data_IF_400038347316
#
_entry.id   IF_400038347316
#
_cell.length_a   1.000
_cell.length_b   1.000
_cell.length_c   1.000
_cell.angle_alpha   90.00
_cell.angle_beta   90.00
_cell.angle_gamma   90.00
#
_symmetry.space_group_name_H-M   'P 1'
#
loop_
_entity.id
_entity.type
_entity.pdbx_description
1 polymer ?
#
# COMPACT_ATOMS: atom_id res chain seq x y z
N UNK A 1 17.50 -3.97 -1.84
CA UNK A 1 16.37 -2.23 -1.81
C UNK A 1 15.82 -2.30 -0.67
N UNK A 2 15.83 -1.33 0.69
CA UNK A 2 14.61 -0.53 1.19
C UNK A 2 12.80 -0.92 0.47
N UNK A 3 12.20 -1.75 1.18
CA UNK A 3 10.79 -1.89 0.44
C UNK A 3 10.63 -0.72 1.22
N UNK A 4 9.37 -0.14 -0.45
CA UNK A 4 9.03 0.86 -0.73
C UNK A 4 7.82 1.10 0.26
N UNK A 5 8.02 1.79 1.29
CA UNK A 5 6.66 2.23 1.71
C UNK A 5 5.30 2.02 1.78
N UNK A 6 4.88 1.10 2.83
CA UNK A 6 3.14 1.12 2.22
C UNK A 6 3.18 2.27 2.14
N UNK A 7 2.40 2.78 0.99
CA UNK A 7 1.37 4.30 0.91
C UNK A 7 0.48 3.89 2.05
N UNK A 8 -0.73 4.82 2.49
CA UNK A 8 -1.17 4.90 2.78
C UNK A 8 -2.75 3.80 2.68
N UNK A 9 -3.05 4.00 1.04
CA UNK A 9 -3.56 3.29 0.34
C UNK A 9 -3.29 1.32 0.75
N UNK A 10 -2.19 1.48 0.88
CA UNK A 10 -1.94 -0.09 1.14
C UNK A 10 -1.69 -0.82 2.75
N UNK A 11 -2.01 0.75 3.45
CA UNK A 11 -2.04 0.53 4.75
C UNK A 11 -3.96 0.19 4.74
N UNK A 12 -4.59 0.50 4.30
CA UNK A 12 -6.02 0.49 4.36
C UNK A 12 -6.48 -0.94 3.42
N UNK A 13 -5.56 -1.05 2.29
CA UNK A 13 -5.90 -2.07 1.76
C UNK A 13 -5.48 -3.76 2.24
N UNK A 14 -4.90 -3.45 3.24
CA UNK A 14 -4.30 -4.76 3.69
C UNK A 14 -5.55 -4.91 4.97
N UNK A 15 -6.29 -3.80 5.84
CA UNK A 15 -7.21 -4.00 6.84
C UNK A 15 -8.46 -4.26 5.70
N UNK A 16 -8.41 -3.91 4.55
CA UNK A 16 -9.49 -4.00 3.96
C UNK A 16 -10.17 -5.25 3.19
N UNK A 17 -8.66 -5.85 2.76
CA UNK A 17 -8.66 -7.48 2.26
C UNK A 17 -8.95 -8.39 3.55
N UNK A 18 -8.59 -8.02 4.63
CA UNK A 18 -9.00 -9.11 6.08
C UNK A 18 -10.53 -8.88 5.93
N UNK A 19 -10.92 -8.18 5.89
CA UNK A 19 -12.46 -7.36 5.92
C UNK A 19 -13.72 -8.00 4.92
N UNK A 20 -12.58 -8.07 3.81
CA UNK A 20 -13.36 -8.35 2.40
C UNK A 20 -13.68 -9.72 2.22
N UNK A 21 -12.45 -10.38 2.59
CA UNK A 21 -12.22 -11.52 3.21
C UNK A 21 -13.42 -12.58 4.19
N UNK A 22 -13.39 -11.69 5.34
CA UNK A 22 -14.38 -12.08 6.15
C UNK A 22 -15.55 -12.14 5.67
N UNK A 23 -16.40 -11.25 4.71
CA UNK A 23 -17.50 -11.11 4.33
C UNK A 23 -17.65 -11.91 3.00
N UNK A 24 -16.27 -11.94 2.19
CA UNK A 24 -16.53 -13.36 0.72
C UNK A 24 -15.61 -14.04 1.04
N UNK A 25 -15.96 -15.19 1.99
CA UNK A 25 -15.08 -16.05 1.73
C UNK A 25 -14.44 -17.15 0.35
N UNK A 26 -15.78 -16.98 -0.29
CA UNK A 26 -15.77 -17.16 -1.78
C UNK A 26 -15.16 -16.66 -2.69
N UNK A 27 -14.49 -15.03 -2.23
CA UNK A 27 -13.89 -13.87 -3.87
C UNK A 27 -12.63 -13.90 -2.77
N UNK A 28 -11.76 -14.91 -3.38
CA UNK A 28 -10.32 -14.79 -3.51
C UNK A 28 -10.01 -14.00 -4.69
N UNK A 29 -10.66 -13.18 -5.54
CA UNK A 29 -10.31 -12.51 -6.57
C UNK A 29 -9.81 -11.07 -6.45
N UNK A 30 -8.12 -11.39 -6.62
CA UNK A 30 -7.17 -10.03 -6.25
C UNK A 30 -7.57 -8.54 -6.38
N UNK A 31 -8.14 -8.79 -7.72
CA UNK A 31 -8.34 -7.75 -8.79
C UNK A 31 -9.94 -7.16 -8.01
N UNK A 32 -10.30 -7.71 -8.39
CA UNK A 32 -11.99 -7.41 -6.89
C UNK A 32 -11.85 -6.87 -5.91
N UNK A 33 -11.08 -7.26 -5.10
CA UNK A 33 -10.52 -6.91 -3.95
C UNK A 33 -9.87 -5.35 -4.03
N UNK A 34 -9.06 -5.33 -5.32
CA UNK A 34 -7.87 -3.87 -5.31
C UNK A 34 -9.17 -3.13 -5.89
N UNK A 35 -10.13 -3.74 -6.87
CA UNK A 35 -11.04 -2.93 -7.72
C UNK A 35 -12.20 -2.45 -6.23
N UNK A 36 -12.74 -2.66 -5.96
CA UNK A 36 -13.62 -1.92 -4.48
C UNK A 36 -13.10 -1.57 -3.38
N UNK A 37 -11.73 -2.08 -3.00
CA UNK A 37 -11.09 -0.92 -2.00
C UNK A 37 -10.32 0.02 -2.67
N UNK A 38 -10.26 0.26 -4.14
CA UNK A 38 -9.73 1.41 -4.75
C UNK A 38 -10.98 2.19 -4.75
N UNK A 39 -11.98 2.36 -5.14
CA UNK A 39 -13.12 2.65 -5.36
C UNK A 39 -13.61 2.87 -3.72
N UNK A 40 -13.58 2.23 -2.86
CA UNK A 40 -13.94 2.38 -1.02
C UNK A 40 -12.77 3.84 -0.72
N UNK A 41 -11.71 3.68 -1.32
CA UNK A 41 -10.48 4.37 -0.84
C UNK A 41 -11.15 6.31 -1.55
N UNK A 42 -11.47 6.35 -2.41
CA UNK A 42 -11.77 7.29 -3.19
C UNK A 42 -12.34 8.10 -2.74
N UNK A 43 -13.62 7.27 -2.03
CA UNK A 43 -15.29 7.30 -1.68
C UNK A 43 -14.38 7.64 -0.10
N UNK A 44 -14.08 7.59 0.84
CA UNK A 44 -13.28 7.82 1.95
C UNK A 44 -12.80 9.36 2.02
N UNK A 45 -13.38 9.78 3.19
CA UNK A 45 -12.55 11.31 3.40
C UNK A 45 -11.76 11.18 3.95
N UNK A 46 -11.09 12.63 4.08
CA UNK A 46 -10.21 12.88 4.24
C UNK A 46 -9.58 12.65 5.84
N UNK A 47 -11.04 12.43 6.55
CA UNK A 47 -10.77 12.11 7.83
C UNK A 47 -10.47 10.89 8.15
N UNK A 48 -11.37 9.92 7.56
CA UNK A 48 -11.30 8.56 7.37
C UNK A 48 -9.89 8.19 7.29
N UNK A 49 -9.65 8.66 5.97
CA UNK A 49 -7.71 8.41 5.29
C UNK A 49 -7.01 9.10 6.41
N UNK A 50 -7.13 10.01 7.29
CA UNK A 50 -5.75 10.71 8.00
C UNK A 50 -5.22 9.54 8.83
N UNK A 51 -5.46 9.15 9.46
CA UNK A 51 -4.71 8.20 9.93
C UNK A 51 -3.63 7.06 9.62
N UNK A 52 -4.32 6.80 8.44
CA UNK A 52 -3.16 6.23 7.19
C UNK A 52 -2.50 7.21 6.47
N UNK A 53 -2.78 8.15 5.99
CA UNK A 53 -2.29 9.20 5.67
C UNK A 53 -1.30 9.45 6.48
N UNK A 54 -1.29 10.06 7.75
CA UNK A 54 -0.55 10.05 8.90
C UNK A 54 0.72 8.96 8.89
N UNK A 55 0.53 7.73 8.90
CA UNK A 55 1.29 6.71 9.02
C UNK A 55 1.98 6.46 7.84
N UNK A 56 1.72 6.77 7.01
CA UNK A 56 1.87 6.33 5.66
C UNK A 56 3.16 7.41 5.27
N UNK A 57 2.43 8.54 5.78
CA UNK A 57 3.66 10.08 5.48
C UNK A 57 5.03 9.57 6.70
N UNK A 58 4.50 9.03 8.08
CA UNK A 58 5.72 8.64 9.02
C UNK A 58 6.69 7.70 8.46
N UNK A 59 6.49 6.12 7.99
CA UNK A 59 6.91 5.48 7.05
C UNK A 59 7.12 5.71 5.78
N UNK A 60 7.28 7.12 5.10
CA UNK A 60 7.22 7.15 3.70
C UNK A 60 8.94 8.34 4.28
N UNK A 61 8.73 8.66 5.77
CA UNK A 61 10.13 9.83 5.99
C UNK A 61 10.93 8.81 6.48
N UNK A 62 10.88 7.69 7.00
CA UNK A 62 11.68 6.52 7.35
C UNK A 62 12.43 5.89 6.25
N UNK A 63 11.37 5.73 5.27
CA UNK A 63 12.32 5.04 3.79
C UNK A 63 12.84 6.12 3.01
N UNK A 64 12.73 7.28 2.89
CA UNK A 64 13.24 8.11 2.34
C UNK A 64 15.02 8.08 2.92
N UNK A 65 14.84 8.36 4.10
CA UNK A 65 16.29 8.74 4.70
C UNK A 65 16.88 7.05 5.21
N UNK A 66 16.51 5.72 4.89
CA UNK A 66 16.66 4.72 4.32
C UNK A 66 17.23 4.06 2.88
N UNK A 67 16.64 4.48 2.77
CA UNK A 67 16.74 5.23 0.74
C UNK A 67 18.10 6.06 0.58
N UNK A 68 17.88 7.40 1.09
CA UNK A 68 19.31 8.18 1.15
C UNK A 68 20.76 7.14 1.93
N UNK A 69 20.70 6.57 2.72
CA UNK A 69 21.33 5.58 3.33
C UNK A 69 22.13 4.36 2.52
N UNK A 70 20.77 4.23 1.61
CA UNK A 70 20.68 2.76 0.54
C UNK A 70 21.48 3.02 -0.75
N UNK A 71 20.62 4.77 -1.06
CA UNK A 71 21.13 4.81 -2.72
C UNK A 71 22.57 5.13 -2.75
N UNK A 72 23.96 5.20 -1.67
CA UNK A 72 25.08 5.19 -1.94
C UNK A 72 25.38 4.07 -2.17
N UNK A 73 24.36 2.85 -2.18
CA UNK A 73 25.11 1.57 -2.07
C UNK A 73 24.62 1.14 -2.94
N UNK A 74 23.10 1.45 -3.97
CA UNK A 74 22.11 0.21 -4.65
C UNK A 74 21.47 1.09 -5.45
N UNK A 75 22.11 1.54 -6.76
CA UNK A 75 21.36 2.32 -7.44
C UNK A 75 20.64 1.49 -8.62
N UNK A 76 20.56 0.18 -8.73
CA UNK A 76 19.90 -0.45 -9.62
C UNK A 76 18.73 -0.90 -9.50
N UNK A 77 17.89 -0.82 -8.59
CA UNK A 77 16.11 -1.27 -8.22
C UNK A 77 15.52 -0.58 -8.36
N UNK A 78 15.32 0.54 -9.19
CA UNK A 78 14.32 1.76 -9.21
C UNK A 78 13.50 0.72 -10.45
N UNK A 79 13.42 -0.28 -10.96
CA UNK A 79 12.73 -1.18 -11.85
C UNK A 79 12.09 -2.24 -11.06
N UNK A 80 11.13 -2.68 -10.94
CA UNK A 80 10.84 -4.02 -10.75
C UNK A 80 10.57 -4.46 -9.22
N UNK A 81 9.98 -4.16 -8.56
CA UNK A 81 8.20 -5.32 -8.92
C UNK A 81 7.72 -5.34 -7.64
N UNK A 82 6.30 -5.52 -7.71
CA UNK A 82 5.65 -6.33 -8.08
C UNK A 82 4.26 -6.07 -7.61
N UNK A 83 2.62 -6.23 -7.99
CA UNK A 83 2.27 -7.25 -8.49
C UNK A 83 1.82 -7.04 -9.48
N UNK A 84 2.23 -7.99 -11.14
CA UNK A 84 0.60 -8.26 -12.27
C UNK A 84 -0.27 -8.74 -11.72
N UNK A 85 -1.45 -8.30 -12.92
CA UNK A 85 -2.34 -9.35 -12.83
C UNK A 85 -2.27 -9.15 -14.94
N UNK A 86 -1.63 -10.32 -15.13
CA UNK A 86 -1.06 -10.32 -17.16
C UNK A 86 -1.48 -8.97 -18.06
#
# INVERSE_FOLDING_TARGET
>A
MPKRPAAAFFLFMDDFRKTFKEQNPDNKNVSVVAKEGGEKWKFMTDEEKKPYADKAAELKVEYEKALEQHKADNAEVAEGSDREEE
#
